data_IF_094934182145
#
_entry.id   IF_094934182145
#
_cell.length_a   1.000
_cell.length_b   1.000
_cell.length_c   1.000
_cell.angle_alpha   90.00
_cell.angle_beta   90.00
_cell.angle_gamma   90.00
#
_symmetry.space_group_name_H-M   'P 1'
#
loop_
_entity.id
_entity.type
_entity.pdbx_description
1 polymer ?
#
# COMPACT_ATOMS: atom_id res chain seq x y z
N UNK A 1 6.84 5.38 -49.74
CA UNK A 1 6.14 5.50 -48.22
C UNK A 1 6.61 4.25 -47.55
N UNK A 2 8.16 4.57 -47.07
CA UNK A 2 8.46 3.42 -45.71
C UNK A 2 7.77 3.57 -45.05
N UNK A 3 6.91 2.09 -44.87
CA UNK A 3 6.41 1.97 -42.76
C UNK A 3 7.58 1.38 -42.16
N UNK A 4 7.85 2.36 -41.37
CA UNK A 4 8.50 1.82 -40.07
C UNK A 4 7.77 0.62 -39.33
N UNK A 5 8.50 -0.66 -39.76
CA UNK A 5 7.96 -1.33 -38.62
C UNK A 5 8.11 -0.73 -36.83
N UNK A 6 6.63 -0.24 -36.97
CA UNK A 6 6.70 0.17 -35.12
C UNK A 6 7.60 -1.60 -34.72
N UNK A 7 8.73 -1.01 -34.01
CA UNK A 7 9.51 -2.09 -33.21
C UNK A 7 8.28 -2.45 -31.90
N UNK A 8 7.65 -3.50 -31.68
CA UNK A 8 6.85 -3.45 -30.07
C UNK A 8 7.91 -3.55 -28.98
N UNK A 9 7.13 -2.18 -28.01
CA UNK A 9 8.14 -1.84 -27.05
C UNK A 9 8.05 -2.61 -25.77
N UNK A 10 9.52 -2.44 -25.34
CA UNK A 10 9.94 -3.66 -24.51
C UNK A 10 9.69 -2.90 -22.95
N UNK A 11 8.69 -3.86 -21.73
CA UNK A 11 8.71 -3.31 -20.50
C UNK A 11 9.05 -4.36 -19.71
N UNK A 12 10.08 -4.44 -18.78
CA UNK A 12 10.57 -4.98 -17.51
C UNK A 12 9.56 -4.98 -16.44
N UNK A 13 9.34 -5.45 -15.95
CA UNK A 13 8.43 -6.21 -14.47
C UNK A 13 9.32 -6.55 -13.87
N UNK A 14 9.86 -6.16 -12.84
CA UNK A 14 10.63 -6.58 -11.72
C UNK A 14 9.73 -6.65 -10.28
N UNK A 15 9.34 -8.10 -10.35
CA UNK A 15 8.90 -8.69 -9.60
C UNK A 15 7.62 -9.45 -10.06
N UNK A 16 6.90 -10.60 -9.24
CA UNK A 16 5.85 -11.33 -9.48
C UNK A 16 5.23 -11.91 -8.33
N UNK A 17 4.75 -10.54 -7.60
CA UNK A 17 4.38 -10.28 -6.33
C UNK A 17 2.71 -10.67 -6.59
N UNK A 18 1.99 -10.32 -5.34
CA UNK A 18 0.62 -10.56 -5.33
C UNK A 18 -0.46 -9.41 -6.05
N UNK A 19 0.62 -8.29 -6.57
CA UNK A 19 0.14 -7.61 -7.05
C UNK A 19 0.60 -7.37 -8.46
N UNK A 20 1.13 -8.10 -9.39
CA UNK A 20 1.79 -7.92 -10.55
C UNK A 20 0.93 -8.11 -11.87
N UNK A 21 -0.30 -8.64 -11.08
CA UNK A 21 -1.10 -9.86 -12.73
C UNK A 21 -1.68 -8.65 -13.35
N UNK A 22 -2.13 -7.11 -12.84
CA UNK A 22 -2.88 -6.47 -13.56
C UNK A 22 -2.16 -5.47 -13.99
N UNK A 23 -0.80 -5.58 -14.09
CA UNK A 23 -0.29 -4.43 -14.80
C UNK A 23 0.80 -5.21 -15.73
N UNK A 24 0.91 -7.18 -15.36
CA UNK A 24 1.42 -7.26 -16.96
C UNK A 24 0.26 -7.23 -18.46
N UNK A 25 -1.24 -7.94 -17.29
CA UNK A 25 -2.34 -7.94 -18.66
C UNK A 25 -2.44 -6.78 -19.28
N UNK A 26 -2.78 -5.68 -18.06
CA UNK A 26 -2.98 -4.30 -18.95
C UNK A 26 -1.80 -4.24 -20.14
N UNK A 27 -0.57 -4.08 -19.91
CA UNK A 27 0.36 -3.70 -20.55
C UNK A 27 0.14 -4.80 -22.08
N UNK A 28 0.50 -5.98 -21.64
CA UNK A 28 -0.19 -6.72 -22.81
C UNK A 28 -1.33 -7.14 -23.56
N UNK A 29 -2.40 -6.41 -23.29
CA UNK A 29 -3.14 -6.05 -24.02
C UNK A 29 -3.51 -4.60 -24.61
N UNK A 30 -2.65 -4.25 -24.40
CA UNK A 30 -2.41 -2.94 -25.40
C UNK A 30 -1.09 -3.06 -26.38
N UNK A 31 -0.58 -4.30 -26.41
CA UNK A 31 0.11 -4.20 -27.71
C UNK A 31 1.91 -4.10 -26.91
N UNK A 32 2.45 -3.91 -25.86
CA UNK A 32 3.72 -4.07 -25.48
C UNK A 32 4.32 -5.51 -24.89
N UNK A 33 5.38 -5.71 -25.34
CA UNK A 33 5.77 -6.64 -24.75
C UNK A 33 6.57 -6.58 -23.68
N UNK A 34 5.63 -7.81 -22.86
CA UNK A 34 6.37 -7.67 -21.18
C UNK A 34 6.97 -8.84 -20.73
N UNK A 35 8.31 -8.24 -20.44
CA UNK A 35 9.67 -9.24 -19.78
C UNK A 35 9.38 -9.55 -17.95
N UNK A 36 8.66 -10.62 -17.19
CA UNK A 36 8.92 -10.25 -16.00
C UNK A 36 9.60 -11.21 -15.24
N UNK A 37 10.59 -10.52 -14.63
CA UNK A 37 11.48 -10.98 -13.64
C UNK A 37 11.46 -11.18 -12.47
N UNK A 38 11.71 -12.69 -11.93
CA UNK A 38 11.27 -12.94 -10.36
C UNK A 38 12.47 -13.99 -9.89
N UNK A 39 12.78 -14.57 -8.98
CA UNK A 39 13.02 -15.39 -8.38
C UNK A 39 12.44 -16.41 -8.20
N UNK A 40 11.13 -16.78 -8.16
CA UNK A 40 10.22 -17.78 -8.53
C UNK A 40 9.72 -17.71 -9.78
N UNK A 41 10.15 -18.43 -10.97
CA UNK A 41 9.79 -18.79 -12.40
C UNK A 41 8.63 -18.75 -12.57
N UNK A 42 8.35 -20.34 -11.31
CA UNK A 42 6.55 -20.39 -11.46
C UNK A 42 5.37 -19.89 -10.81
N UNK A 43 6.13 -18.69 -10.23
CA UNK A 43 4.92 -17.55 -9.99
C UNK A 43 5.18 -16.87 -10.84
N UNK A 44 5.92 -16.29 -11.89
CA UNK A 44 6.33 -15.14 -13.15
C UNK A 44 5.26 -16.13 -13.90
N UNK A 45 5.15 -17.07 -14.12
CA UNK A 45 4.88 -18.47 -15.29
C UNK A 45 3.01 -18.23 -15.03
N UNK A 46 2.48 -18.43 -13.89
CA UNK A 46 0.94 -18.30 -13.85
C UNK A 46 0.70 -16.56 -13.65
N UNK A 47 1.21 -15.84 -13.60
CA UNK A 47 0.93 -14.34 -13.98
C UNK A 47 0.68 -13.81 -15.29
N UNK A 48 1.92 -14.98 -16.19
CA UNK A 48 1.27 -14.31 -17.85
C UNK A 48 0.37 -15.43 -18.05
N UNK A 49 -0.20 -16.17 -17.26
CA UNK A 49 -0.92 -17.22 -18.34
C UNK A 49 -1.86 -16.12 -18.85
N UNK A 50 -2.53 -16.75 -20.73
CA UNK A 50 -3.44 -16.00 -20.93
C UNK A 50 -2.87 -14.73 -21.29
N UNK A 51 -1.67 -13.68 -21.19
CA UNK A 51 -1.06 -13.16 -21.41
C UNK A 51 -0.71 -13.13 -22.63
N UNK A 52 -0.70 -12.17 -23.77
CA UNK A 52 0.01 -12.36 -24.98
C UNK A 52 1.76 -11.27 -25.01
N UNK A 53 2.63 -11.42 -25.74
CA UNK A 53 3.93 -11.18 -26.17
C UNK A 53 4.41 -10.34 -24.24
N UNK A 54 4.22 -11.86 -23.86
CA UNK A 54 5.11 -11.62 -22.42
C UNK A 54 6.17 -13.01 -22.33
N UNK A 55 7.38 -13.03 -21.50
CA UNK A 55 8.21 -13.64 -21.22
C UNK A 55 8.62 -13.88 -19.63
N UNK A 56 8.82 -14.60 -19.23
CA UNK A 56 9.47 -14.78 -17.53
C UNK A 56 10.84 -15.32 -17.66
N UNK A 57 11.46 -14.48 -16.72
CA UNK A 57 13.46 -14.48 -16.33
C UNK A 57 13.25 -15.29 -14.70
N UNK A 58 14.14 -16.39 -14.86
CA UNK A 58 14.42 -16.48 -13.12
C UNK A 58 15.57 -15.51 -12.95
N UNK A 59 15.46 -14.46 -11.81
CA UNK A 59 15.84 -13.30 -11.44
C UNK A 59 16.00 -12.93 -10.04
N UNK A 60 17.04 -12.91 -9.34
CA UNK A 60 17.41 -12.65 -7.95
C UNK A 60 17.94 -10.62 -7.82
N UNK A 61 17.11 -10.15 -7.57
CA UNK A 61 17.90 -8.66 -7.07
C UNK A 61 19.21 -8.68 -6.10
N UNK A 62 19.18 -9.51 -5.57
CA UNK A 62 20.39 -9.64 -4.69
C UNK A 62 21.94 -10.00 -4.96
N UNK A 63 21.70 -11.35 -5.99
CA UNK A 63 23.07 -11.59 -6.68
C UNK A 63 23.35 -11.42 -8.06
N UNK A 64 21.92 -10.76 -8.74
CA UNK A 64 22.22 -11.34 -10.38
C UNK A 64 22.16 -9.70 -10.91
N UNK A 65 23.54 -9.47 -10.86
CA UNK A 65 23.74 -7.67 -11.32
C UNK A 65 23.63 -7.27 -12.89
N UNK A 66 24.68 -8.31 -13.45
CA UNK A 66 24.88 -8.14 -14.81
C UNK A 66 23.59 -8.63 -15.48
N UNK A 67 22.79 -9.63 -14.80
CA UNK A 67 21.31 -10.07 -15.46
C UNK A 67 20.53 -8.46 -15.10
N UNK A 68 20.41 -7.98 -14.38
CA UNK A 68 20.07 -6.47 -14.08
C UNK A 68 19.91 -5.28 -14.60
N UNK A 69 21.30 -5.31 -15.05
CA UNK A 69 21.64 -4.55 -15.91
C UNK A 69 21.06 -4.51 -17.12
N UNK A 70 21.44 -6.10 -17.94
CA UNK A 70 20.70 -6.36 -19.40
C UNK A 70 19.34 -6.30 -19.83
N UNK A 71 19.03 -6.66 -18.20
CA UNK A 71 17.33 -6.94 -18.54
C UNK A 71 16.14 -4.74 -18.86
N UNK A 72 17.33 -4.38 -17.87
CA UNK A 72 16.85 -2.85 -18.03
C UNK A 72 17.82 -2.01 -19.24
N UNK A 73 18.80 -2.62 -19.62
CA UNK A 73 19.28 -1.79 -21.14
C UNK A 73 18.46 -2.82 -22.30
N UNK A 74 17.77 -3.64 -22.24
CA UNK A 74 16.86 -4.24 -23.62
C UNK A 74 15.60 -3.80 -23.44
N UNK A 75 14.85 -2.73 -22.17
CA UNK A 75 13.58 -2.31 -22.05
C UNK A 75 13.73 -0.93 -22.26
N UNK A 76 12.16 -0.49 -22.91
CA UNK A 76 11.83 0.63 -23.18
C UNK A 76 11.22 1.48 -21.95
N UNK A 77 11.33 0.71 -20.77
CA UNK A 77 10.59 1.28 -19.55
C UNK A 77 10.76 0.12 -18.74
N UNK A 78 11.42 0.48 -17.28
CA UNK A 78 11.75 -0.67 -16.29
C UNK A 78 10.60 -0.22 -15.05
N UNK A 79 9.48 -1.20 -14.38
CA UNK A 79 9.03 -1.09 -13.30
C UNK A 79 9.08 -2.12 -11.79
N UNK A 80 9.69 -1.03 -11.02
CA UNK A 80 9.59 -2.38 -9.93
C UNK A 80 8.46 -2.18 -9.12
N UNK A 81 8.20 -3.80 -8.76
CA UNK A 81 7.01 -4.27 -7.97
C UNK A 81 8.10 -4.94 -6.78
N UNK A 82 9.06 -4.79 -6.65
CA UNK A 82 9.84 -5.29 -5.69
C UNK A 82 9.81 -4.62 -3.86
N UNK A 83 10.28 -5.35 -2.99
CA UNK A 83 10.00 -4.65 -1.68
C UNK A 83 11.21 -3.71 -2.05
N UNK A 84 10.39 -2.46 -1.40
CA UNK A 84 10.98 -1.26 -1.58
C UNK A 84 12.63 -1.30 -1.45
N UNK A 85 13.42 -1.70 -0.75
CA UNK A 85 14.76 -1.61 -0.06
C UNK A 85 15.33 -1.65 -1.95
N UNK A 86 15.03 -2.31 -2.60
CA UNK A 86 16.09 -2.76 -4.17
C UNK A 86 15.39 -1.67 -5.21
N UNK A 87 14.16 -0.65 -5.39
CA UNK A 87 13.84 0.21 -5.90
C UNK A 87 15.24 1.04 -6.14
N UNK A 88 15.99 1.80 -5.18
CA UNK A 88 17.39 2.43 -5.62
C UNK A 88 17.95 1.82 -6.79
N UNK A 89 18.53 0.71 -6.23
CA UNK A 89 19.47 -0.08 -6.81
C UNK A 89 19.04 -0.35 -8.66
N UNK A 90 17.83 -0.37 -8.68
CA UNK A 90 17.04 -0.58 -10.25
C UNK A 90 16.82 0.77 -10.72
N UNK A 91 16.77 1.83 -9.87
CA UNK A 91 16.50 3.04 -10.69
C UNK A 91 18.21 3.69 -11.00
N UNK A 92 18.95 3.30 -10.21
CA UNK A 92 20.04 3.35 -10.79
C UNK A 92 20.75 3.42 -12.10
N UNK A 93 20.40 1.91 -11.96
CA UNK A 93 21.20 1.39 -14.01
C UNK A 93 19.82 1.53 -14.36
N UNK A 94 19.07 1.84 -14.58
CA UNK A 94 17.44 2.51 -15.37
C UNK A 94 17.91 3.87 -15.42
N UNK A 95 18.77 4.75 -14.94
CA UNK A 95 19.37 6.23 -15.02
C UNK A 95 20.60 5.76 -15.76
N UNK A 96 21.58 4.81 -15.83
CA UNK A 96 22.58 4.59 -16.89
C UNK A 96 22.71 4.00 -17.91
N UNK A 97 21.14 3.44 -18.08
CA UNK A 97 20.98 3.48 -19.63
C UNK A 97 20.03 3.99 -19.77
N UNK A 98 20.20 5.31 -19.63
CA UNK A 98 18.51 6.03 -20.16
C UNK A 98 17.03 5.40 -20.33
N UNK A 99 16.77 4.68 -19.46
CA UNK A 99 15.24 3.59 -19.07
C UNK A 99 14.63 4.62 -18.31
N UNK A 100 13.22 4.92 -18.91
CA UNK A 100 12.03 5.41 -17.87
C UNK A 100 12.04 4.20 -16.65
N UNK A 101 11.52 5.06 -15.52
CA UNK A 101 11.45 4.22 -14.41
C UNK A 101 10.05 4.08 -13.40
N UNK A 102 9.74 3.32 -12.92
CA UNK A 102 8.30 3.48 -12.39
C UNK A 102 8.34 2.60 -11.31
N UNK A 103 7.73 2.83 -9.76
CA UNK A 103 7.20 1.83 -8.66
C UNK A 103 6.33 2.94 -7.94
N UNK A 104 5.39 1.71 -7.36
CA UNK A 104 4.09 2.45 -6.67
C UNK A 104 4.25 2.29 -5.03
N UNK A 105 5.86 2.83 -4.74
CA UNK A 105 6.37 3.06 -3.41
C UNK A 105 6.60 4.28 -3.19
N UNK A 106 6.77 4.77 -2.20
CA UNK A 106 7.19 5.97 -1.71
C UNK A 106 8.42 6.75 -2.02
N UNK A 107 8.40 7.99 -2.21
CA UNK A 107 9.87 8.11 -2.40
C UNK A 107 10.53 8.48 -1.56
N UNK A 108 11.48 7.22 -1.36
CA UNK A 108 12.82 7.83 -0.25
C UNK A 108 13.67 8.66 -0.28
N UNK A 109 14.76 8.94 1.08
CA UNK A 109 15.38 10.14 0.80
C UNK A 109 16.42 9.78 -0.47
N UNK A 110 16.84 8.94 -0.28
CA UNK A 110 17.97 7.68 -1.39
C UNK A 110 17.41 7.72 -2.70
N UNK A 111 15.88 7.79 -2.96
CA UNK A 111 15.34 7.65 -4.30
C UNK A 111 15.05 9.30 -4.71
N UNK A 112 14.82 10.29 -3.92
CA UNK A 112 15.08 11.97 -4.09
C UNK A 112 16.35 12.31 -4.75
N UNK A 113 17.45 11.82 -4.35
CA UNK A 113 18.92 12.44 -4.43
C UNK A 113 19.40 11.73 -5.86
N UNK A 114 18.34 10.89 -6.94
CA UNK A 114 18.65 10.68 -7.97
C UNK A 114 18.07 11.33 -8.62
N UNK A 115 17.29 12.58 -8.79
CA UNK A 115 16.69 13.88 -9.35
C UNK A 115 17.39 14.18 -10.18
N UNK A 116 18.50 14.91 -10.00
CA UNK A 116 19.47 15.22 -10.79
C UNK A 116 20.05 14.47 -12.30
N UNK A 117 20.37 13.65 -11.66
CA UNK A 117 20.90 12.60 -12.71
C UNK A 117 19.67 11.87 -13.47
N UNK A 118 18.82 11.74 -13.22
CA UNK A 118 17.69 11.48 -14.28
C UNK A 118 16.96 12.37 -15.19
N UNK A 119 16.86 14.07 -14.23
CA UNK A 119 16.96 15.03 -15.89
C UNK A 119 18.56 15.09 -16.41
N UNK A 120 19.20 14.73 -16.13
CA UNK A 120 20.38 14.69 -17.17
C UNK A 120 20.71 13.69 -18.25
N UNK A 121 19.84 12.29 -17.83
CA UNK A 121 19.64 11.27 -18.44
C UNK A 121 18.52 10.89 -19.39
N UNK A 122 17.75 12.62 -18.68
CA UNK A 122 16.18 12.67 -19.90
C UNK A 122 15.33 11.59 -19.85
N UNK A 123 15.10 11.12 -18.04
CA UNK A 123 14.15 10.04 -18.16
C UNK A 123 12.83 10.82 -16.77
N UNK A 124 12.04 10.04 -16.76
CA UNK A 124 11.26 10.14 -15.44
C UNK A 124 11.41 9.12 -14.93
N UNK A 125 11.59 9.07 -13.11
CA UNK A 125 11.69 8.18 -12.77
C UNK A 125 10.36 8.72 -12.02
N UNK A 126 9.09 7.75 -12.01
CA UNK A 126 7.94 7.65 -11.51
C UNK A 126 7.25 6.78 -10.28
N UNK A 127 7.30 7.46 -8.76
CA UNK A 127 7.06 6.84 -7.41
C UNK A 127 5.66 7.31 -7.28
N UNK A 128 5.32 5.84 -6.33
CA UNK A 128 4.07 6.91 -5.72
C UNK A 128 3.14 6.38 -6.69
N UNK A 129 3.10 5.32 -7.51
CA UNK A 129 1.81 5.56 -9.09
C UNK A 129 1.15 4.01 -8.42
N UNK A 130 0.53 3.79 -6.92
CA UNK A 130 -0.48 2.92 -6.66
C UNK A 130 -1.80 3.35 -6.24
N UNK A 131 -2.09 2.92 -5.14
CA UNK A 131 -3.20 3.05 -4.20
C UNK A 131 -2.98 4.17 -3.44
N UNK A 132 -2.22 3.46 -2.23
CA UNK A 132 -1.82 4.82 -1.08
C UNK A 132 -0.26 4.46 -0.90
N UNK A 133 0.43 5.42 -1.53
CA UNK A 133 0.61 5.78 -2.11
C UNK A 133 -0.09 5.71 -3.64
N UNK A 134 -0.81 7.08 -4.15
CA UNK A 134 -0.84 6.62 -5.72
C UNK A 134 -2.01 7.47 -5.66
N UNK A 135 -3.02 6.85 -6.21
CA UNK A 135 -4.92 7.19 -6.32
C UNK A 135 -4.97 8.12 -4.90
N UNK A 136 -4.80 8.09 -3.89
CA UNK A 136 -4.99 8.95 -2.62
C UNK A 136 -4.42 10.74 -3.28
N UNK A 137 -3.24 10.13 -3.85
CA UNK A 137 -2.04 11.60 -4.45
C UNK A 137 -3.25 11.98 -5.38
N UNK A 138 -3.50 11.68 -6.44
CA UNK A 138 -4.35 11.74 -7.51
C UNK A 138 -5.62 12.49 -7.49
N UNK A 139 -6.13 11.52 -6.73
CA UNK A 139 -7.45 11.98 -6.07
C UNK A 139 -7.95 13.50 -5.39
N UNK A 140 -6.85 13.55 -4.27
CA UNK A 140 -6.72 14.64 -3.50
C UNK A 140 -6.34 15.70 -4.34
N UNK A 141 -5.47 15.18 -5.33
CA UNK A 141 -4.97 17.12 -6.04
C UNK A 141 -5.91 17.27 -7.48
N UNK A 142 -6.55 16.74 -8.01
CA UNK A 142 -7.92 16.24 -8.32
C UNK A 142 -8.87 17.54 -7.97
N UNK A 143 -9.08 17.85 -6.51
CA UNK A 143 -10.22 18.35 -6.04
C UNK A 143 -9.52 20.05 -4.99
N UNK A 144 -8.23 19.51 -4.96
CA UNK A 144 -7.33 20.72 -4.25
C UNK A 144 -7.09 21.57 -5.71
N UNK A 145 -6.62 21.18 -6.81
CA UNK A 145 -6.76 22.07 -8.03
C UNK A 145 -8.12 23.26 -8.48
N UNK A 146 -9.03 21.92 -8.12
CA UNK A 146 -9.99 22.76 -8.45
C UNK A 146 -11.10 23.59 -7.30
N UNK A 147 -10.56 23.51 -6.20
CA UNK A 147 -10.65 24.64 -5.14
C UNK A 147 -10.04 25.53 -5.53
N UNK A 148 -8.73 25.62 -5.53
CA UNK A 148 -7.70 26.67 -6.04
C UNK A 148 -7.90 27.64 -7.35
N UNK A 149 -7.94 26.83 -8.25
CA UNK A 149 -8.72 27.20 -9.20
C UNK A 149 -10.16 28.41 -9.28
N UNK A 150 -10.99 28.19 -8.58
CA UNK A 150 -11.95 29.30 -7.93
C UNK A 150 -11.37 29.80 -6.80
N UNK A 151 -10.41 30.42 -6.80
CA UNK A 151 -9.72 31.14 -5.59
C UNK A 151 -10.01 30.66 -4.09
N UNK A 152 -10.45 29.21 -4.19
CA UNK A 152 -10.73 28.50 -2.94
C UNK A 152 -9.91 28.75 -2.22
N UNK A 153 -9.21 28.02 -0.72
CA UNK A 153 -8.05 27.77 0.07
C UNK A 153 -9.12 26.56 0.91
N UNK A 154 -8.25 25.42 1.16
CA UNK A 154 -7.63 24.15 1.76
C UNK A 154 -7.43 24.62 3.19
N UNK A 155 -8.85 24.44 4.41
CA UNK A 155 -8.72 24.55 5.45
C UNK A 155 -8.44 23.02 6.29
N UNK A 156 -8.85 22.09 5.52
CA UNK A 156 -8.53 20.67 5.80
C UNK A 156 -8.59 20.02 5.14
N UNK A 157 -7.68 18.93 5.19
CA UNK A 157 -7.69 17.76 4.72
C UNK A 157 -8.11 16.57 5.20
N UNK A 158 -8.24 15.12 4.95
CA UNK A 158 -8.15 14.33 5.96
C UNK A 158 -8.74 13.13 4.76
N UNK A 159 -7.68 12.18 5.19
CA UNK A 159 -7.23 10.77 3.94
C UNK A 159 -7.30 9.63 4.76
N UNK A 160 -8.48 8.90 4.24
CA UNK A 160 -8.19 7.54 4.71
C UNK A 160 -8.14 6.36 4.19
N UNK A 161 -7.59 5.74 3.66
CA UNK A 161 -7.62 4.51 3.38
C UNK A 161 -7.71 3.20 3.44
N UNK A 162 -7.98 1.82 3.51
CA UNK A 162 -8.55 0.82 3.97
C UNK A 162 -8.29 -1.06 2.77
N UNK A 163 -7.39 -1.69 2.93
CA UNK A 163 -7.72 -2.89 2.18
C UNK A 163 -8.14 -3.42 3.26
N UNK A 164 -9.48 -4.48 2.82
CA UNK A 164 -10.45 -5.05 3.84
C UNK A 164 -10.61 -6.18 3.43
N UNK A 165 -11.40 -7.05 3.88
CA UNK A 165 -12.07 -8.05 3.30
C UNK A 165 -14.08 -7.71 2.35
N UNK A 166 -13.90 -8.04 1.69
CA UNK A 166 -15.66 -7.06 1.16
C UNK A 166 -16.57 -7.48 2.23
N UNK A 167 -17.84 -7.15 2.66
CA UNK A 167 -18.81 -7.18 3.16
C UNK A 167 -19.26 -9.22 4.05
N UNK A 168 -18.94 -9.54 2.82
CA UNK A 168 -19.43 -10.96 2.55
C UNK A 168 -18.41 -12.21 2.85
N UNK A 169 -17.18 -11.37 2.69
CA UNK A 169 -16.10 -12.28 2.93
C UNK A 169 -15.22 -11.77 4.33
N UNK A 170 -16.05 -10.90 5.28
CA UNK A 170 -15.77 -10.74 6.92
C UNK A 170 -15.85 -11.75 7.58
N UNK A 171 -15.66 -12.50 7.82
CA UNK A 171 -16.43 -14.08 8.34
C UNK A 171 -15.35 -14.05 9.66
N UNK A 172 -14.05 -13.34 10.18
CA UNK A 172 -13.07 -13.98 11.27
C UNK A 172 -13.59 -12.73 12.06
N UNK A 173 -12.80 -13.46 13.69
CA UNK A 173 -13.39 -11.96 14.21
C UNK A 173 -11.80 -10.87 14.52
N UNK A 174 -11.02 -10.95 13.73
CA UNK A 174 -10.42 -9.57 13.19
C UNK A 174 -11.13 -8.77 12.42
N UNK A 175 -11.11 -9.12 11.68
CA UNK A 175 -12.36 -8.14 10.38
C UNK A 175 -11.16 -8.11 9.47
N UNK A 176 -10.06 -8.82 9.37
CA UNK A 176 -9.44 -8.62 8.27
C UNK A 176 -8.95 -9.96 7.71
N UNK A 177 -8.33 -10.02 6.17
CA UNK A 177 -7.73 -10.69 5.79
C UNK A 177 -6.91 -9.89 4.40
N UNK A 178 -5.70 -10.86 4.72
CA UNK A 178 -4.04 -10.44 4.16
C UNK A 178 -4.62 -10.52 2.26
N UNK A 179 -4.43 -9.22 2.08
CA UNK A 179 -4.14 -9.28 0.27
C UNK A 179 -3.00 -8.77 0.16
N UNK A 180 -2.12 -8.82 0.87
CA UNK A 180 -0.88 -7.90 1.12
C UNK A 180 0.41 -8.35 1.69
N UNK A 181 1.57 -7.76 1.77
CA UNK A 181 2.47 -8.30 2.98
C UNK A 181 1.72 -8.64 4.04
N UNK A 182 1.67 -9.79 4.76
CA UNK A 182 1.55 -9.69 6.44
C UNK A 182 2.61 -8.74 7.32
N UNK A 183 3.76 -9.30 7.12
CA UNK A 183 5.24 -8.05 7.52
C UNK A 183 4.82 -7.04 7.55
N UNK A 184 4.22 -6.14 6.32
CA UNK A 184 3.87 -4.79 6.01
C UNK A 184 2.89 -4.76 6.48
N UNK A 185 1.74 -5.31 7.04
CA UNK A 185 0.66 -4.61 7.86
C UNK A 185 1.00 -4.78 9.18
N UNK A 186 1.79 -5.33 9.67
CA UNK A 186 2.13 -5.47 11.30
C UNK A 186 3.45 -3.94 11.41
N UNK A 187 4.42 -4.37 10.35
CA UNK A 187 5.04 -3.07 10.39
C UNK A 187 4.51 -1.34 11.10
N UNK A 188 3.39 -1.22 10.40
CA UNK A 188 2.70 -0.25 10.11
C UNK A 188 2.27 0.38 10.81
N UNK A 189 1.80 -0.83 12.16
CA UNK A 189 1.54 -0.48 13.32
C UNK A 189 2.27 -0.09 14.77
N UNK A 190 3.74 0.05 14.36
CA UNK A 190 4.91 0.37 14.88
C UNK A 190 5.61 1.88 14.50
N UNK A 191 4.93 2.69 13.59
CA UNK A 191 5.41 4.04 12.64
C UNK A 191 4.59 5.16 13.66
N UNK A 192 5.59 5.84 13.92
CA UNK A 192 5.10 7.21 14.50
C UNK A 192 4.02 7.69 13.81
N UNK A 193 3.31 8.43 14.02
CA UNK A 193 2.23 9.86 13.01
C UNK A 193 2.72 10.99 13.32
N UNK A 194 2.61 11.87 12.39
CA UNK A 194 2.98 13.29 12.46
C UNK A 194 1.97 14.70 11.76
N UNK A 195 1.07 15.07 12.05
CA UNK A 195 -0.05 15.46 11.34
C UNK A 195 -0.27 16.93 11.85
N UNK A 196 -0.88 18.12 11.14
CA UNK A 196 -1.35 19.49 11.28
C UNK A 196 -3.02 18.85 12.22
N UNK A 197 -3.57 19.61 13.17
CA UNK A 197 -4.78 19.60 13.81
C UNK A 197 -5.25 20.35 14.15
N UNK A 198 -5.96 21.56 13.69
CA UNK A 198 -6.93 22.87 13.90
C UNK A 198 -5.71 23.63 14.48
N UNK A 199 -4.74 23.77 13.49
CA UNK A 199 -3.55 24.62 13.58
C UNK A 199 -2.49 24.48 14.35
N UNK A 200 -1.85 23.18 14.81
CA UNK A 200 -1.29 22.80 15.67
C UNK A 200 -0.76 21.04 15.29
N UNK A 201 0.39 21.16 15.80
CA UNK A 201 1.65 19.94 15.46
C UNK A 201 0.80 18.83 16.36
N UNK A 202 0.70 17.49 15.49
CA UNK A 202 0.33 16.20 16.48
C UNK A 202 1.33 15.55 16.18
N UNK A 203 2.08 15.05 17.10
CA UNK A 203 3.24 13.86 17.00
C UNK A 203 2.73 12.87 17.84
N UNK A 204 2.21 11.31 17.50
CA UNK A 204 1.99 9.93 18.15
C UNK A 204 3.38 9.09 18.03
N UNK A 205 3.81 8.86 19.10
CA UNK A 205 4.41 7.72 18.78
C UNK A 205 3.91 6.42 18.82
N UNK A 206 4.56 5.17 17.87
CA UNK A 206 4.18 4.49 17.51
C UNK A 206 3.50 3.38 18.58
N UNK A 207 4.39 3.43 19.82
CA UNK A 207 3.69 2.45 20.69
C UNK A 207 2.13 2.94 21.26
N UNK A 208 1.57 4.37 20.68
CA UNK A 208 0.67 4.89 21.00
C UNK A 208 -0.28 5.01 19.94
N UNK A 209 -0.07 4.32 18.74
CA UNK A 209 -0.74 4.78 17.57
C UNK A 209 -2.17 4.10 17.37
N UNK A 210 -2.40 3.24 17.78
CA UNK A 210 -4.35 2.25 18.40
C UNK A 210 -4.47 2.80 19.21
N UNK A 211 -4.20 3.94 20.38
CA UNK A 211 -4.77 4.47 21.12
C UNK A 211 -5.63 5.76 20.29
N UNK A 212 -4.80 5.92 19.38
CA UNK A 212 -5.67 7.48 18.60
C UNK A 212 -5.99 7.08 17.75
N UNK A 213 -7.25 6.17 17.70
CA UNK A 213 -8.22 6.18 16.29
C UNK A 213 -9.35 7.14 16.52
N UNK A 214 -10.26 6.80 15.47
CA UNK A 214 -11.61 7.55 15.56
C UNK A 214 -12.30 6.75 15.01
N UNK A 215 -13.50 6.53 15.29
CA UNK A 215 -14.46 5.81 14.53
C UNK A 215 -15.32 6.65 13.19
N UNK A 216 -15.36 6.21 11.93
CA UNK A 216 -15.65 7.17 10.84
C UNK A 216 -16.37 6.30 10.42
N UNK A 217 -17.37 7.28 9.71
CA UNK A 217 -18.79 6.60 8.73
C UNK A 217 -18.54 6.55 7.55
N UNK A 218 -18.32 5.98 7.01
CA UNK A 218 -18.19 6.02 5.07
C UNK A 218 -19.74 5.19 4.60
N UNK A 219 -19.74 6.58 3.58
CA UNK A 219 -21.10 6.54 2.90
C UNK A 219 -21.24 5.04 2.40
N UNK A 220 -22.37 4.04 2.49
CA UNK A 220 -22.64 2.90 1.65
C UNK A 220 -22.03 1.89 2.15
N UNK A 221 -20.76 2.00 3.48
CA UNK A 221 -19.99 1.13 3.92
C UNK A 221 -20.45 0.54 5.37
N UNK A 222 -20.96 1.61 6.19
CA UNK A 222 -20.80 2.01 7.78
C UNK A 222 -19.32 2.52 8.38
N UNK A 223 -19.23 1.46 9.72
CA UNK A 223 -18.30 2.92 10.60
C UNK A 223 -16.74 1.65 10.01
N UNK A 224 -15.66 2.33 10.25
CA UNK A 224 -14.45 1.61 10.68
C UNK A 224 -13.44 2.28 11.64
N UNK A 225 -13.01 1.92 12.22
CA UNK A 225 -11.74 2.79 13.02
C UNK A 225 -10.93 3.59 11.75
N UNK A 226 -10.58 4.15 12.23
CA UNK A 226 -9.57 5.57 11.60
C UNK A 226 -8.47 5.73 12.11
N UNK A 227 -7.02 5.41 11.70
CA UNK A 227 -6.13 6.00 12.46
C UNK A 227 -4.99 6.60 11.89
N UNK A 228 -3.90 7.49 12.47
CA UNK A 228 -3.00 8.18 11.88
C UNK A 228 -1.87 7.39 11.48
N UNK A 229 -1.68 7.63 10.30
CA UNK A 229 -0.78 6.90 9.23
C UNK A 229 0.70 7.86 8.99
N UNK A 230 1.89 8.01 9.27
CA UNK A 230 3.17 8.24 9.08
C UNK A 230 3.01 10.02 9.13
N UNK A 231 4.31 10.12 8.88
CA UNK A 231 3.82 11.90 8.21
C UNK A 231 3.15 11.86 7.33
N UNK A 232 2.32 13.04 7.73
CA UNK A 232 1.22 13.60 6.93
C UNK A 232 1.91 15.63 6.95
N UNK A 233 3.07 15.69 7.50
CA UNK A 233 3.14 17.55 7.00
C UNK A 233 3.91 17.22 6.32
N UNK A 234 4.84 16.29 5.87
CA UNK A 234 5.22 16.67 4.62
C UNK A 234 4.57 17.28 2.87
N UNK A 235 3.47 16.82 3.05
CA UNK A 235 1.85 16.70 1.96
C UNK A 235 1.62 18.25 2.22
N UNK A 236 1.66 19.21 3.37
CA UNK A 236 1.48 20.74 2.83
C UNK A 236 2.20 21.09 1.93
N UNK A 237 3.78 20.58 2.10
CA UNK A 237 4.73 21.01 0.60
C UNK A 237 4.36 20.85 -0.70
N UNK A 238 3.82 19.11 -0.45
CA UNK A 238 3.61 18.66 -1.58
C UNK A 238 2.54 18.91 -2.50
N UNK A 239 1.41 19.58 -1.70
CA UNK A 239 -0.09 19.43 -2.47
C UNK A 239 -0.22 20.82 -2.91
N UNK A 240 0.94 21.86 -2.33
CA UNK A 240 0.88 23.14 -2.21
C UNK A 240 -0.51 23.73 -1.12
N UNK A 241 -0.90 22.98 -0.28
CA UNK A 241 -1.61 23.27 0.45
C UNK A 241 -1.37 24.51 2.19
N UNK A 242 -0.26 25.16 1.96
CA UNK A 242 0.32 26.26 2.89
C UNK A 242 -1.07 26.96 3.33
N UNK A 243 -2.09 27.25 3.21
CA UNK A 243 -2.95 27.52 3.95
C UNK A 243 -4.05 27.32 5.17
N UNK A 244 -3.61 25.51 4.87
CA UNK A 244 -4.33 24.21 5.81
C UNK A 244 -4.51 24.36 7.38
N UNK A 245 -5.03 24.08 8.08
CA UNK A 245 -5.19 24.15 9.50
C UNK A 245 -5.30 22.81 9.89
N UNK A 246 -5.34 21.80 8.78
CA UNK A 246 -5.41 20.25 9.34
C UNK A 246 -5.52 19.12 8.28
N UNK A 247 -3.94 18.85 7.80
CA UNK A 247 -3.66 17.69 7.11
C UNK A 247 -3.59 16.41 7.52
N UNK A 248 -4.31 15.53 7.84
CA UNK A 248 -4.33 14.20 8.44
C UNK A 248 -4.11 12.85 7.37
N UNK A 249 -3.68 11.81 7.43
CA UNK A 249 -3.66 10.85 6.26
C UNK A 249 -3.48 9.82 7.06
N UNK A 250 -4.15 8.61 7.00
CA UNK A 250 -4.44 7.38 7.68
C UNK A 250 -4.73 6.29 7.25
N UNK A 251 -5.62 5.00 7.99
CA UNK A 251 -5.51 3.84 7.63
C UNK A 251 -6.64 3.55 8.23
N UNK A 252 -7.87 3.15 7.40
CA UNK A 252 -9.07 2.24 7.96
C UNK A 252 -8.79 0.82 8.22
N UNK A 253 -9.50 0.66 9.08
CA UNK A 253 -9.62 -1.02 9.70
C UNK A 253 -10.98 -1.50 10.09
N UNK A 254 -11.56 -2.52 10.01
CA UNK A 254 -12.99 -3.04 11.01
C UNK A 254 -12.89 -2.58 12.18
N UNK A 255 -14.09 -2.56 13.24
CA UNK A 255 -13.80 -2.45 14.02
C UNK A 255 -13.27 -3.22 14.95
N UNK A 256 -12.57 -3.22 16.42
CA UNK A 256 -11.64 -4.04 17.08
C UNK A 256 -10.55 -4.08 16.53
N UNK A 257 -10.00 -3.67 15.52
CA UNK A 257 -8.33 -4.21 14.89
C UNK A 257 -7.28 -3.03 16.28
N UNK A 258 -7.46 -2.07 15.93
CA UNK A 258 -7.24 -0.95 17.18
C UNK A 258 -6.81 -1.83 18.09
N UNK A 259 -7.66 -1.87 19.26
CA UNK A 259 -8.04 -2.22 20.44
C UNK A 259 -6.77 -3.78 20.66
N UNK A 260 -7.49 -4.64 19.62
CA UNK A 260 -6.49 -5.99 19.34
C UNK A 260 -4.84 -5.51 18.85
N UNK A 261 -4.73 -4.76 18.25
CA UNK A 261 -3.23 -4.42 17.90
C UNK A 261 -2.57 -3.88 19.11
N UNK A 262 -3.44 -2.72 19.69
CA UNK A 262 -2.43 -2.27 20.80
C UNK A 262 -2.21 -3.30 21.93
N UNK A 263 -2.78 -4.54 22.42
CA UNK A 263 -2.69 -5.82 23.35
C UNK A 263 -1.50 -6.73 22.75
N UNK A 264 -1.42 -6.83 21.15
CA UNK A 264 -0.81 -7.45 20.56
C UNK A 264 0.92 -6.28 21.13
N UNK A 265 0.54 -4.95 20.27
CA UNK A 265 1.98 -4.81 20.55
C UNK A 265 2.16 -4.35 22.08
N UNK A 266 1.55 -4.76 23.22
CA UNK A 266 1.79 -4.13 24.43
C UNK A 266 2.47 -5.65 25.01
N UNK A 267 2.01 -6.77 24.61
CA UNK A 267 2.46 -7.82 24.36
C UNK A 267 3.74 -8.10 24.78
N UNK A 268 4.72 -7.76 23.67
CA UNK A 268 5.79 -7.68 23.28
C UNK A 268 5.83 -8.17 20.99
N UNK A 269 4.42 -8.47 21.30
CA UNK A 269 4.43 -9.46 19.65
C UNK A 269 4.75 -8.74 18.59
N UNK A 270 5.00 -7.91 18.78
CA UNK A 270 5.89 -6.84 17.43
C UNK A 270 7.33 -6.55 17.12
N UNK A 271 7.79 -7.61 18.39
CA UNK A 271 9.23 -7.23 18.65
C UNK A 271 10.12 -7.40 17.19
N UNK A 272 10.95 -6.85 17.15
CA UNK A 272 11.56 -7.13 16.06
C UNK A 272 13.27 -7.41 16.61
N UNK A 273 13.09 -7.98 18.19
CA UNK A 273 14.53 -8.34 18.69
C UNK A 273 14.90 -9.91 18.51
N UNK A 274 16.25 -10.12 17.77
CA UNK A 274 16.37 -11.73 17.45
C UNK A 274 16.47 -12.44 18.87
N UNK A 275 15.94 -13.31 18.60
CA UNK A 275 15.68 -14.55 20.32
C UNK A 275 15.90 -15.79 19.20
N UNK A 276 16.04 -17.16 20.04
CA UNK A 276 15.40 -18.48 19.18
C UNK A 276 14.22 -18.81 19.47
N UNK A 277 13.83 -19.09 19.13
CA UNK A 277 12.06 -19.71 19.02
C UNK A 277 12.32 -21.26 19.01
N UNK A 278 13.14 -21.71 18.08
CA UNK A 278 13.47 -22.95 17.96
C UNK A 278 12.96 -24.04 18.60
N UNK A 279 11.77 -24.56 18.49
CA UNK A 279 11.58 -25.87 19.46
C UNK A 279 10.40 -25.10 19.70
N UNK A 280 10.35 -24.46 20.11
CA UNK A 280 9.01 -23.33 20.86
C UNK A 280 7.76 -23.81 20.21
N UNK A 281 6.67 -24.04 21.04
CA UNK A 281 5.35 -23.82 20.69
C UNK A 281 4.63 -21.93 21.02
N UNK A 282 3.78 -21.76 19.45
CA UNK A 282 2.92 -20.18 20.17
C UNK A 282 2.87 -20.29 21.66
N UNK A 283 2.19 -21.35 22.26
CA UNK A 283 1.70 -21.42 23.72
C UNK A 283 2.93 -21.31 24.38
N UNK A 284 4.38 -21.39 24.30
CA UNK A 284 5.63 -21.37 24.98
C UNK A 284 5.85 -19.91 24.91
N UNK A 285 5.79 -19.39 23.98
CA UNK A 285 6.18 -18.30 23.49
C UNK A 285 5.45 -16.90 24.34
N UNK A 286 4.03 -17.55 24.30
CA UNK A 286 3.00 -16.46 25.32
C UNK A 286 3.77 -16.27 26.44
N UNK A 287 4.18 -17.98 26.88
CA UNK A 287 3.93 -17.74 28.66
C UNK A 287 4.83 -17.43 29.05
N UNK A 288 6.15 -16.93 28.00
CA UNK A 288 7.66 -16.18 27.99
C UNK A 288 6.78 -14.78 28.08
N UNK A 289 6.54 -14.22 27.46
CA UNK A 289 5.85 -13.19 27.37
C UNK A 289 5.14 -12.45 28.43
N UNK A 290 3.95 -13.57 29.21
CA UNK A 290 3.44 -13.23 30.59
C UNK A 290 4.44 -13.22 30.95
N UNK A 291 5.32 -14.39 31.51
CA UNK A 291 5.80 -14.81 32.99
C UNK A 291 5.13 -15.16 33.88
N UNK A 292 4.37 -16.02 33.43
CA UNK A 292 3.45 -16.66 34.54
C UNK A 292 2.86 -18.25 33.85
N UNK A 293 3.59 -19.41 34.82
CA UNK A 293 2.87 -20.41 33.96
C UNK A 293 2.42 -21.13 35.32
N UNK A 294 1.81 -20.55 36.10
CA UNK A 294 0.97 -20.95 36.98
C UNK A 294 -0.30 -21.04 37.10
N UNK A 295 -0.63 -20.30 35.78
CA UNK A 295 -2.04 -20.03 36.00
C UNK A 295 -2.10 -20.72 34.15
N UNK A 296 -3.76 -21.06 33.99
CA UNK A 296 -4.12 -21.22 32.66
C UNK A 296 -4.11 -19.99 31.46
N UNK A 297 -3.13 -20.72 30.39
CA UNK A 297 -2.41 -19.20 29.57
C UNK A 297 -3.50 -18.37 29.03
N UNK A 298 -4.41 -18.24 29.47
CA UNK A 298 -6.31 -17.69 28.85
C UNK A 298 -5.75 -16.34 29.99
N UNK A 299 -5.97 -17.34 30.92
CA UNK A 299 -6.04 -16.15 32.49
C UNK A 299 -4.99 -15.24 32.55
N UNK A 300 -3.42 -16.23 32.48
CA UNK A 300 -1.96 -15.43 32.52
C UNK A 300 -2.36 -14.26 31.39
N UNK A 301 -2.74 -14.33 29.93
CA UNK A 301 -2.45 -13.36 29.23
C UNK A 301 -3.70 -12.30 29.60
N UNK A 302 -5.12 -12.35 30.31
CA UNK A 302 -5.84 -11.78 30.38
C UNK A 302 -5.54 -10.58 32.03
N UNK A 303 -4.47 -11.44 32.58
CA UNK A 303 -3.84 -10.46 33.84
C UNK A 303 -3.01 -9.70 33.52
N UNK A 304 -2.02 -9.85 32.55
CA UNK A 304 -1.04 -9.47 31.65
C UNK A 304 -1.57 -8.27 31.08
N UNK A 305 -2.50 -8.21 30.17
CA UNK A 305 -2.98 -7.37 29.35
C UNK A 305 -4.49 -6.61 30.15
N UNK A 306 -4.48 -6.10 31.41
CA UNK A 306 -5.36 -5.93 32.19
C UNK A 306 -7.23 -6.35 31.32
N UNK A 307 -7.32 -7.34 30.71
CA UNK A 307 -8.73 -7.54 30.10
C UNK A 307 -9.55 -8.45 31.55
N UNK A 308 -10.46 -9.30 30.74
CA UNK A 308 -11.52 -9.97 31.29
C UNK A 308 -10.88 -11.23 30.53
N UNK A 309 -11.09 -12.27 30.93
CA UNK A 309 -11.13 -13.60 30.04
C UNK A 309 -11.90 -13.90 29.15
N UNK A 310 -13.31 -13.05 29.12
CA UNK A 310 -13.99 -13.32 28.25
C UNK A 310 -14.16 -12.39 26.93
N UNK A 311 -13.42 -11.28 27.23
CA UNK A 311 -13.05 -10.19 26.55
C UNK A 311 -12.88 -10.55 24.70
N UNK A 312 -13.28 -9.78 23.86
CA UNK A 312 -13.10 -10.24 22.56
C UNK A 312 -12.01 -10.17 21.59
N UNK A 313 -10.87 -9.07 22.40
CA UNK A 313 -9.22 -9.29 22.25
C UNK A 313 -8.96 -11.02 22.60
N UNK A 314 -9.18 -11.38 23.72
CA UNK A 314 -8.74 -12.33 23.79
C UNK A 314 -8.89 -13.66 23.35
N UNK A 315 -10.12 -13.49 23.22
CA UNK A 315 -10.77 -14.65 22.19
C UNK A 315 -10.37 -14.80 20.58
N UNK A 316 -9.84 -13.46 20.48
CA UNK A 316 -9.09 -12.85 18.83
C UNK A 316 -7.70 -13.66 18.69
N UNK A 317 -6.81 -13.61 20.00
CA UNK A 317 -5.60 -14.37 20.43
C UNK A 317 -5.60 -15.32 20.29
N UNK A 318 -6.54 -16.01 20.95
CA UNK A 318 -6.61 -17.51 20.67
C UNK A 318 -7.11 -18.16 19.63
N UNK A 319 -7.79 -17.47 19.12
CA UNK A 319 -8.47 -17.93 17.84
C UNK A 319 -7.73 -18.02 16.19
N UNK A 320 -6.70 -16.77 16.50
CA UNK A 320 -5.09 -16.52 15.77
C UNK A 320 -4.45 -17.91 16.47
N UNK A 321 -4.43 -18.82 16.99
CA UNK A 321 -3.48 -19.72 17.10
C UNK A 321 -2.26 -19.29 18.73
N UNK A 322 -2.64 -18.54 19.16
CA UNK A 322 -1.16 -18.09 20.22
C UNK A 322 -1.01 -18.73 21.15
N UNK A 323 -2.14 -19.37 21.55
CA UNK A 323 -2.83 -20.58 23.05
C UNK A 323 -2.12 -21.70 22.30
N UNK A 324 -1.94 -21.97 21.25
CA UNK A 324 -1.58 -23.33 20.71
C UNK A 324 -0.35 -24.13 21.11
N UNK A 325 -0.28 -25.40 21.22
CA UNK A 325 1.03 -25.72 20.79
C UNK A 325 1.09 -27.06 19.92
N UNK A 326 1.41 -25.42 18.71
CA UNK A 326 1.50 -25.15 17.43
C UNK A 326 3.03 -25.10 17.34
N UNK A 327 4.23 -25.81 16.77
CA UNK A 327 5.39 -25.05 16.76
C UNK A 327 5.60 -24.11 16.04
N UNK A 328 6.75 -23.17 16.46
CA UNK A 328 6.92 -21.94 15.43
C UNK A 328 7.50 -22.41 14.50
N UNK A 329 7.26 -22.29 13.13
CA UNK A 329 8.06 -22.77 11.98
C UNK A 329 10.17 -22.53 12.50
N UNK A 330 10.20 -23.32 12.31
CA UNK A 330 12.22 -23.84 12.40
C UNK A 330 12.54 -22.29 11.43
N UNK A 331 13.27 -21.51 11.73
CA UNK A 331 14.24 -20.46 10.92
C UNK A 331 13.50 -19.01 11.24
N UNK A 332 12.36 -19.12 12.19
CA UNK A 332 11.84 -17.84 12.86
C UNK A 332 12.36 -17.15 14.17
N UNK A 333 13.17 -16.62 14.40
CA UNK A 333 13.76 -16.04 15.08
C UNK A 333 13.59 -14.11 16.02
N UNK A 334 11.87 -13.64 15.54
CA UNK A 334 11.38 -12.60 15.91
C UNK A 334 10.03 -12.73 16.18
N UNK A 335 9.26 -12.32 17.34
CA UNK A 335 7.81 -12.25 17.97
C UNK A 335 7.26 -11.84 17.02
N UNK A 336 7.70 -10.75 15.66
CA UNK A 336 6.95 -10.27 14.75
C UNK A 336 6.92 -11.21 13.69
N UNK A 337 7.97 -11.86 13.53
CA UNK A 337 7.71 -13.39 12.41
C UNK A 337 7.01 -14.42 12.19
N UNK A 338 7.22 -14.79 13.82
CA UNK A 338 5.86 -15.84 14.47
C UNK A 338 4.39 -15.17 14.58
N UNK A 339 4.46 -13.90 14.56
CA UNK A 339 2.77 -13.29 14.70
C UNK A 339 2.57 -13.86 12.83
N UNK A 340 3.51 -12.87 12.27
CA UNK A 340 3.14 -13.12 10.85
C UNK A 340 2.87 -14.62 10.32
N UNK A 341 3.64 -15.40 10.62
CA UNK A 341 3.27 -16.73 10.28
C UNK A 341 1.84 -17.67 10.92
N UNK A 342 1.26 -16.93 11.91
CA UNK A 342 0.13 -17.21 11.92
C UNK A 342 -1.05 -16.39 11.67
N UNK A 343 -0.96 -15.29 10.86
CA UNK A 343 -1.67 -14.26 10.42
C UNK A 343 -1.59 -15.06 8.77
N UNK A 344 -0.34 -15.73 8.09
CA UNK A 344 -0.53 -16.09 6.95
C UNK A 344 -1.26 -17.55 7.04
N UNK A 345 -1.42 -18.02 8.13
CA UNK A 345 -2.52 -19.10 7.96
C UNK A 345 -3.52 -18.90 8.82
N UNK A 346 -4.03 -18.27 8.93
CA UNK A 346 -5.48 -18.05 9.68
C UNK A 346 -5.64 -16.45 9.12
N UNK A 347 -6.31 -15.79 8.08
CA UNK A 347 -6.20 -14.36 7.02
C UNK A 347 -6.14 -14.50 5.66
N UNK A 348 -6.00 -15.25 5.64
CA UNK A 348 -6.43 -16.05 4.26
C UNK A 348 -7.62 -15.85 3.51
N UNK A 349 -7.23 -15.28 2.21
CA UNK A 349 -9.04 -15.47 1.72
C UNK A 349 -9.18 -16.69 1.23
N UNK A 350 -10.26 -17.64 1.07
CA UNK A 350 -10.71 -18.50 0.79
C UNK A 350 -11.17 -18.41 -0.59
N UNK A 351 -10.79 -19.21 -1.53
CA UNK A 351 -11.32 -19.18 -3.40
C UNK A 351 -12.73 -18.90 -3.25
N UNK A 352 -12.92 -17.72 -4.35
CA UNK A 352 -13.77 -16.57 -4.50
C UNK A 352 -14.06 -15.28 -3.87
N UNK A 353 -13.70 -15.34 -2.79
CA UNK A 353 -13.99 -14.47 -1.94
C UNK A 353 -13.30 -13.34 -2.05
N UNK A 354 -13.62 -11.78 -1.72
CA UNK A 354 -13.31 -10.84 -2.70
C UNK A 354 -13.16 -9.84 -1.19
N UNK A 355 -11.67 -9.39 -2.04
CA UNK A 355 -11.08 -8.35 -0.96
C UNK A 355 -11.74 -6.67 -1.41
N UNK A 356 -11.66 -5.41 -0.43
CA UNK A 356 -12.27 -4.27 -1.23
C UNK A 356 -11.31 -3.25 -0.84
N UNK A 357 -11.06 -2.65 -1.36
CA UNK A 357 -10.40 -1.19 -0.85
C UNK A 357 -11.35 0.13 -0.44
N UNK A 358 -11.25 0.90 0.35
CA UNK A 358 -12.29 1.98 0.63
C UNK A 358 -10.86 3.21 0.93
N UNK A 359 -11.34 4.04 0.48
CA UNK A 359 -10.45 5.23 0.27
C UNK A 359 -11.32 6.30 0.85
N UNK A 360 -11.42 7.53 1.47
CA UNK A 360 -12.12 8.13 1.77
C UNK A 360 -11.57 9.66 1.81
N UNK A 361 -11.45 10.54 1.18
CA UNK A 361 -11.09 11.87 1.53
C UNK A 361 -12.60 13.13 1.62
N UNK A 362 -12.16 13.76 2.90
CA UNK A 362 -12.60 14.92 3.10
C UNK A 362 -11.92 15.89 3.55
N UNK A 363 -12.72 17.60 2.38
CA UNK A 363 -11.86 18.39 2.97
C UNK A 363 -12.74 19.31 3.33
N UNK A 364 -12.31 20.54 3.41
CA UNK A 364 -13.21 21.64 3.90
C UNK A 364 -12.57 22.67 3.34
N UNK A 365 -13.05 23.74 2.07
CA UNK A 365 -12.73 24.34 0.97
C UNK A 365 -13.54 25.81 1.58
N UNK A 366 -12.41 26.96 1.56
CA UNK A 366 -13.06 28.03 2.00
C UNK A 366 -13.09 29.08 0.53
N UNK A 367 -14.41 29.72 0.47
CA UNK A 367 -13.88 30.45 -0.98
C UNK A 367 -14.40 32.31 -0.34
N UNK A 368 -14.66 33.12 -1.25
CA UNK A 368 -14.79 34.68 -0.81
C UNK A 368 -16.09 34.59 0.04
N UNK A 369 -16.90 33.69 -0.50
CA UNK A 369 -18.51 33.77 -0.86
C UNK A 369 -19.25 32.65 0.09
N UNK A 370 -18.54 31.51 0.26
CA UNK A 370 -18.60 30.18 1.03
C UNK A 370 -17.54 29.33 1.72
N UNK A 371 -17.74 28.34 2.39
CA UNK A 371 -17.59 27.14 2.88
C UNK A 371 -18.26 25.93 2.21
N UNK A 372 -17.59 25.28 1.82
CA UNK A 372 -17.66 24.16 1.54
C UNK A 372 -17.12 22.76 2.42
N UNK A 373 -17.86 21.74 2.64
CA UNK A 373 -17.28 20.18 2.72
C UNK A 373 -17.52 19.32 1.54
N UNK A 374 -15.83 19.01 1.23
CA UNK A 374 -16.24 17.97 -0.19
C UNK A 374 -15.95 16.35 0.27
N UNK A 375 -16.72 15.34 0.05
CA UNK A 375 -16.08 14.28 -0.37
C UNK A 375 -15.86 13.19 -1.01
N UNK A 376 -14.85 12.55 -1.12
CA UNK A 376 -14.37 12.23 -2.27
C UNK A 376 -14.23 10.70 -1.83
N UNK A 377 -14.99 9.85 -2.51
CA UNK A 377 -14.95 8.66 -1.79
C UNK A 377 -14.70 6.96 -2.81
N UNK A 378 -13.86 6.28 -3.10
CA UNK A 378 -13.27 5.28 -3.55
C UNK A 378 -13.92 4.14 -2.35
N UNK A 379 -14.50 3.04 -3.64
CA UNK A 379 -14.84 1.45 -2.66
C UNK A 379 -14.90 0.85 -4.40
N UNK A 380 -13.83 0.27 -4.59
CA UNK A 380 -13.20 -0.58 -5.31
C UNK A 380 -13.67 -2.50 -5.06
N UNK A 381 -13.92 -3.21 -5.19
CA UNK A 381 -13.77 -4.75 -4.81
C UNK A 381 -13.20 -5.53 -5.60
N UNK A 382 -12.48 -6.54 -5.22
CA UNK A 382 -12.06 -7.39 -6.03
C UNK A 382 -12.80 -8.42 -7.03
N UNK A 383 -12.14 -8.84 -8.11
CA UNK A 383 -13.78 -9.85 -9.02
C UNK A 383 -13.05 -11.54 -8.38
N UNK A 384 -14.56 -12.25 -8.06
CA UNK A 384 -14.51 -13.33 -7.79
C UNK A 384 -13.76 -14.09 -8.32
N UNK A 385 -12.71 -15.25 -7.95
CA UNK A 385 -12.00 -15.93 -8.84
C UNK A 385 -10.94 -15.26 -9.97
N UNK A 386 -10.97 -13.63 -9.70
CA UNK A 386 -10.17 -12.86 -10.68
C UNK A 386 -8.66 -12.05 -10.01
N UNK A 387 -9.11 -11.18 -9.89
CA UNK A 387 -7.65 -9.74 -9.58
C UNK A 387 -8.29 -9.07 -8.39
N UNK A 388 -7.66 -9.61 -7.11
CA UNK A 388 -8.05 -8.36 -5.99
C UNK A 388 -8.30 -6.92 -6.29
N UNK A 389 -8.97 -6.40 -5.35
CA UNK A 389 -8.90 -5.19 -5.51
C UNK A 389 -7.87 -4.19 -4.96
N UNK A 390 -7.10 -4.82 -4.09
CA UNK A 390 -5.83 -4.37 -3.91
C UNK A 390 -4.51 -4.79 -4.90
N UNK A 391 -4.66 -5.36 -5.69
CA UNK A 391 -4.06 -5.98 -6.98
C UNK A 391 -4.16 -5.07 -7.96
N UNK A 392 -5.67 -4.58 -8.27
CA UNK A 392 -6.06 -3.45 -9.65
C UNK A 392 -5.69 -2.25 -9.06
N UNK A 393 -6.43 -1.69 -8.02
CA UNK A 393 -6.15 -0.52 -7.73
C UNK A 393 -4.32 0.33 -7.07
N UNK A 394 -3.82 -0.51 -7.30
CA UNK A 394 -1.99 -0.74 -7.25
C UNK A 394 -1.75 -0.67 -8.47
N UNK A 395 -1.92 -1.83 -9.46
CA UNK A 395 -1.33 -2.49 -10.23
C UNK A 395 -1.54 -1.43 -11.20
N UNK A 396 -2.75 -1.01 -11.64
CA UNK A 396 -3.79 -0.70 -12.52
C UNK A 396 -3.01 0.95 -12.80
N UNK A 397 -2.97 1.99 -12.10
CA UNK A 397 -2.28 3.35 -11.63
C UNK A 397 -0.82 3.17 -12.87
N UNK A 398 -0.21 2.23 -12.22
CA UNK A 398 1.37 2.19 -12.69
C UNK A 398 1.35 1.85 -13.79
N UNK A 399 0.24 1.00 -14.46
CA UNK A 399 0.65 0.62 -15.73
C UNK A 399 -0.02 1.49 -16.33
N UNK A 400 -0.90 2.43 -16.34
CA UNK A 400 -1.43 3.50 -17.35
C UNK A 400 0.02 4.49 -17.34
N UNK A 401 0.56 5.11 -16.49
CA UNK A 401 1.63 5.97 -15.99
C UNK A 401 2.41 5.06 -16.96
N UNK A 402 3.24 4.05 -16.95
CA UNK A 402 3.95 3.52 -17.87
C UNK A 402 3.46 2.89 -19.94
N UNK A 403 2.31 3.33 -19.83
CA UNK A 403 1.84 3.33 -21.15
C UNK A 403 2.17 4.81 -21.55
N UNK A 404 1.68 5.74 -21.08
CA UNK A 404 1.18 7.09 -21.08
C UNK A 404 3.13 7.89 -21.59
N UNK A 405 3.84 7.29 -20.57
CA UNK A 405 5.70 7.47 -20.45
C UNK A 405 5.58 7.17 -21.75
N UNK A 406 5.62 5.25 -22.35
CA UNK A 406 6.03 4.79 -23.70
C UNK A 406 5.67 5.18 -24.59
N UNK A 407 4.24 6.16 -24.40
CA UNK A 407 3.44 6.80 -25.92
C UNK A 407 3.80 7.94 -25.71
N UNK A 408 4.94 8.60 -24.87
CA UNK A 408 5.24 10.05 -25.13
C UNK A 408 4.32 11.05 -24.77
N UNK A 409 3.21 10.36 -24.40
CA UNK A 409 2.34 11.85 -24.03
C UNK A 409 2.67 12.29 -22.75
N UNK A 410 3.22 11.68 -21.70
CA UNK A 410 4.04 12.42 -20.57
C UNK A 410 5.42 12.80 -21.05
N UNK A 411 5.58 13.90 -20.52
CA UNK A 411 7.18 14.52 -20.77
C UNK A 411 7.67 14.90 -19.58
N UNK A 412 7.91 13.74 -18.49
CA UNK A 412 8.60 14.29 -17.34
C UNK A 412 9.75 13.91 -17.36
N UNK A 413 10.65 14.47 -16.53
CA UNK A 413 12.39 14.03 -16.58
C UNK A 413 12.63 14.48 -14.62
N UNK A 414 13.49 13.60 -14.39
CA UNK A 414 13.76 13.70 -12.79
C UNK A 414 12.78 12.69 -12.09
N UNK A 415 12.83 13.09 -10.49
CA UNK A 415 11.98 11.92 -9.87
C UNK A 415 10.68 12.80 -9.41
N UNK A 416 9.63 11.95 -9.62
CA UNK A 416 8.20 12.82 -9.68
C UNK A 416 7.16 11.65 -8.91
N UNK A 417 6.60 12.23 -8.42
CA UNK A 417 4.99 11.67 -7.97
C UNK A 417 4.23 11.94 -8.45
N UNK A 418 2.66 11.38 -8.39
CA UNK A 418 1.45 11.60 -9.63
C UNK A 418 1.05 12.77 -9.27
N UNK A 419 1.03 13.75 -8.61
CA UNK A 419 0.63 15.39 -8.05
C UNK A 419 0.33 16.12 -9.23
N UNK A 420 0.83 15.98 -10.42
CA UNK A 420 0.71 17.52 -11.34
C UNK A 420 -0.56 16.68 -12.34
N UNK A 421 -1.45 17.70 -12.82
CA UNK A 421 -2.58 17.46 -13.67
C UNK A 421 -2.42 16.92 -14.83
N UNK A 422 -1.02 16.56 -15.32
CA UNK A 422 -0.61 16.09 -16.83
C UNK A 422 0.14 14.58 -16.47
N UNK A 423 0.06 14.28 -15.31
CA UNK A 423 0.24 12.88 -14.53
C UNK A 423 -0.93 12.22 -13.99
N UNK A 424 -1.85 13.17 -13.28
CA UNK A 424 -3.03 12.51 -12.47
C UNK A 424 -4.12 12.30 -13.53
N UNK A 425 -4.50 13.45 -13.84
CA UNK A 425 -5.86 13.58 -14.84
C UNK A 425 -5.87 12.47 -15.86
N UNK A 426 -5.00 11.82 -17.13
CA UNK A 426 -4.95 11.25 -17.71
C UNK A 426 -5.45 9.78 -17.34
N UNK A 427 -4.36 9.34 -15.96
CA UNK A 427 -4.68 8.29 -14.93
C UNK A 427 -5.88 7.91 -14.58
N UNK A 428 -6.40 9.13 -13.93
CA UNK A 428 -7.74 8.80 -13.18
C UNK A 428 -8.95 8.77 -14.24
N UNK A 429 -8.80 9.36 -15.32
CA UNK A 429 -10.07 9.25 -16.14
C UNK A 429 -9.98 7.59 -16.82
N UNK A 430 -8.49 7.20 -16.94
CA UNK A 430 -8.59 5.41 -17.59
C UNK A 430 -9.17 4.69 -16.22
N UNK A 431 -8.53 5.24 -15.13
CA UNK A 431 -9.25 4.58 -14.09
C UNK A 431 -10.82 3.68 -13.96
N UNK A 432 -11.33 5.57 -14.24
CA UNK A 432 -12.98 5.24 -14.13
C UNK A 432 -13.66 4.63 -15.25
N UNK A 433 -12.81 4.29 -16.35
CA UNK A 433 -13.43 3.57 -17.37
C UNK A 433 -12.67 1.87 -17.05
N UNK A 434 -12.32 1.60 -16.30
CA UNK A 434 -11.79 0.19 -15.39
C UNK A 434 -12.84 0.07 -14.25
N UNK A 435 -13.20 0.88 -14.13
CA UNK A 435 -14.53 0.66 -13.28
C UNK A 435 -14.05 0.88 -11.70
N UNK A 436 -12.68 1.74 -11.34
CA UNK A 436 -12.26 2.21 -10.52
C UNK A 436 -12.05 3.61 -10.28
N UNK A 437 -13.73 3.83 -9.49
CA UNK A 437 -14.07 5.71 -9.16
C UNK A 437 -14.25 5.85 -8.09
N UNK A 438 -14.16 7.72 -8.53
CA UNK A 438 -14.44 8.62 -6.79
C UNK A 438 -15.43 8.93 -6.86
N UNK A 439 -16.64 8.81 -6.25
CA UNK A 439 -17.35 9.70 -6.17
C UNK A 439 -17.24 10.82 -5.06
N UNK A 440 -17.18 12.07 -5.80
CA UNK A 440 -17.30 13.32 -5.37
C UNK A 440 -18.98 13.86 -5.10
N UNK A 441 -18.84 14.12 -3.95
CA UNK A 441 -20.07 15.07 -3.27
C UNK A 441 -19.32 16.30 -2.54
N UNK A 442 -19.97 17.32 -2.65
CA UNK A 442 -20.12 19.07 -1.99
C UNK A 442 -21.23 19.03 -1.23
N UNK A 443 -21.30 20.01 -0.33
CA UNK A 443 -22.09 20.54 0.41
C UNK A 443 -21.61 21.86 1.29
N UNK A 444 -22.57 22.85 0.79
CA UNK A 444 -22.53 23.95 1.38
C UNK A 444 -22.47 24.13 2.88
N UNK A 445 -21.34 25.00 3.60
CA UNK A 445 -21.68 24.77 5.03
C UNK A 445 -21.57 26.09 5.84
#
# INVERSE_FOLDING_TARGET
MNGAKLTMKRVLCLGAGLVARPYIQYLSDHGFHVTVASRTKSKADRLVEGCKNTETVTFNIETDDDLLDKLIEEADLACSLLPYTFHVKAAKIAIEHATPFCTTSYISPEMKKLDEAARSAGIPILNECGVDPGIDHMSAMKIIDHVHNQDGKIRSFTSFTGGLPAPEANDNPFGYKLSWSPRGVLLAGRNDAYFLRDGKEVKIPGAELFDNYEIMEVPGMGKFEGYPNRDSMSFIDIYGIHETDTILRGTFRNLGWCGTLKKIANLGLLSLDEQSLDGMTFADMMYNLVNDREADLRESVSKKTGLKSDDPVISRLEWLGLFDNQQIPDGINTHLDALCSLFEQKLQYAPGERDMIVMHHEFIAEYPDRKEKITSTMIDFGIPNGDSSMSRTVALPVAIASRIILDGSMKLVGVHRPVMPEVYAPILKELESLDIKLEDRVTTI
#
